data_IF_245844356798
#
_entry.id   IF_245844356798
#
_cell.length_a   1.000
_cell.length_b   1.000
_cell.length_c   1.000
_cell.angle_alpha   90.00
_cell.angle_beta   90.00
_cell.angle_gamma   90.00
#
_symmetry.space_group_name_H-M   'P 1'
#
loop_
_entity.id
_entity.type
_entity.pdbx_description
1 polymer ?
#
# COMPACT_ATOMS: atom_id res chain seq x y z
N UNK A 1 -52.91 38.33 -9.80
CA UNK A 1 -51.76 37.82 -10.17
C UNK A 1 -50.42 37.78 -8.88
N UNK A 2 -50.66 36.54 -9.12
CA UNK A 2 -49.71 35.34 -8.13
C UNK A 2 -49.33 34.42 -9.07
N UNK A 3 -47.58 34.35 -9.17
CA UNK A 3 -46.61 33.57 -9.86
C UNK A 3 -45.55 32.95 -9.46
N UNK A 4 -44.94 34.69 -9.24
CA UNK A 4 -43.42 35.04 -9.74
C UNK A 4 -42.90 34.91 -8.23
N UNK A 5 -43.22 35.15 -7.25
CA UNK A 5 -42.40 35.13 -5.94
C UNK A 5 -42.31 33.54 -4.95
N UNK A 6 -42.48 32.58 -5.88
CA UNK A 6 -42.17 31.20 -5.86
C UNK A 6 -40.47 30.99 -6.12
N UNK A 7 -39.82 31.54 -6.95
CA UNK A 7 -38.82 31.23 -7.75
C UNK A 7 -37.61 31.65 -6.89
N UNK A 8 -37.13 31.27 -5.74
CA UNK A 8 -35.70 31.93 -5.30
C UNK A 8 -35.72 30.98 -4.09
N UNK A 9 -36.27 29.89 -3.79
CA UNK A 9 -35.73 28.76 -3.22
C UNK A 9 -34.46 27.75 -3.40
N UNK A 10 -33.33 28.74 -3.51
CA UNK A 10 -31.97 28.28 -3.83
C UNK A 10 -31.66 27.83 -2.14
N UNK A 11 -32.25 26.72 -1.96
CA UNK A 11 -31.68 25.65 -0.63
C UNK A 11 -30.70 25.01 -1.11
N UNK A 12 -29.49 25.62 -0.96
CA UNK A 12 -28.02 24.98 -0.62
C UNK A 12 -28.63 23.94 0.40
N UNK A 13 -28.87 22.75 0.33
CA UNK A 13 -29.04 21.83 1.18
C UNK A 13 -27.64 21.47 1.94
N UNK A 14 -27.50 22.22 2.61
CA UNK A 14 -26.74 21.90 3.68
C UNK A 14 -26.53 20.06 4.50
N UNK A 15 -25.41 19.98 4.42
CA UNK A 15 -25.85 18.45 4.86
C UNK A 15 -26.27 18.41 6.76
N UNK A 16 -27.32 17.71 6.90
CA UNK A 16 -27.93 17.75 8.27
C UNK A 16 -26.81 17.31 9.35
N UNK A 17 -26.53 18.03 10.42
CA UNK A 17 -25.97 17.45 11.24
C UNK A 17 -26.15 16.24 11.34
N UNK A 18 -27.03 15.33 11.72
CA UNK A 18 -26.87 13.66 11.83
C UNK A 18 -26.37 13.38 10.82
N UNK A 19 -26.76 13.67 9.57
CA UNK A 19 -25.63 13.48 8.37
C UNK A 19 -23.93 13.79 8.34
N UNK A 20 -23.47 14.91 9.05
CA UNK A 20 -21.90 14.64 9.14
C UNK A 20 -21.98 13.99 10.38
N UNK A 21 -22.61 13.91 11.35
CA UNK A 21 -22.15 12.94 12.74
C UNK A 21 -21.62 11.72 11.94
N UNK A 22 -22.67 10.76 11.15
CA UNK A 22 -22.75 9.68 10.26
C UNK A 22 -21.54 9.17 9.63
N UNK A 23 -21.44 10.34 8.81
CA UNK A 23 -19.81 10.29 7.52
C UNK A 23 -19.17 10.78 8.59
N UNK A 24 -18.97 11.01 9.62
CA UNK A 24 -17.52 11.36 10.67
C UNK A 24 -17.43 9.90 11.44
N UNK A 25 -18.04 9.10 11.91
CA UNK A 25 -18.15 8.08 12.46
C UNK A 25 -17.58 6.96 11.01
N UNK A 26 -18.37 6.91 10.21
CA UNK A 26 -18.09 6.47 8.85
C UNK A 26 -16.75 5.94 8.83
N UNK A 27 -16.42 7.57 8.63
CA UNK A 27 -14.67 7.78 8.49
C UNK A 27 -13.50 7.19 9.82
N UNK A 28 -14.22 7.47 10.72
CA UNK A 28 -13.96 6.68 11.65
C UNK A 28 -13.45 5.31 11.81
N UNK A 29 -14.22 4.59 11.88
CA UNK A 29 -14.54 3.61 11.51
C UNK A 29 -13.80 2.67 10.40
N UNK A 30 -14.05 3.27 9.38
CA UNK A 30 -12.72 2.78 8.03
C UNK A 30 -11.49 2.89 8.54
N UNK A 31 -11.05 3.99 9.20
CA UNK A 31 -9.63 4.73 9.64
C UNK A 31 -9.10 3.90 10.68
N UNK A 32 -10.26 2.92 11.39
CA UNK A 32 -9.54 1.68 12.72
C UNK A 32 -9.49 0.80 11.97
N UNK A 33 -10.49 0.41 10.92
CA UNK A 33 -10.34 -0.68 10.13
C UNK A 33 -9.37 -1.25 9.48
N UNK A 34 -8.55 -0.09 8.76
CA UNK A 34 -7.63 0.26 8.24
C UNK A 34 -6.01 -0.20 8.89
N UNK A 35 -5.93 0.39 9.98
CA UNK A 35 -5.01 0.39 10.79
C UNK A 35 -5.08 -1.03 11.13
N UNK A 36 -6.11 -1.25 12.06
CA UNK A 36 -5.83 -2.70 12.27
C UNK A 36 -5.25 -4.23 11.26
N UNK A 37 -5.95 -3.62 9.62
CA UNK A 37 -5.58 -4.70 8.64
C UNK A 37 -4.23 -4.78 8.46
N UNK A 38 -3.44 -3.38 8.14
CA UNK A 38 -1.92 -3.03 8.51
C UNK A 38 -1.28 -3.37 9.41
N UNK A 39 -1.64 -3.75 10.49
CA UNK A 39 -0.93 -4.04 11.99
C UNK A 39 -0.85 -6.03 11.98
N UNK A 40 -1.91 -6.12 11.41
CA UNK A 40 -2.05 -7.42 11.50
C UNK A 40 -1.44 -8.04 9.98
N UNK A 41 -1.87 -7.43 9.18
CA UNK A 41 -0.69 -8.11 7.61
C UNK A 41 0.53 -7.68 7.62
N UNK A 42 1.46 -7.08 7.94
CA UNK A 42 2.66 -6.62 8.05
C UNK A 42 2.97 -6.35 9.40
N UNK A 43 4.00 -7.34 9.22
CA UNK A 43 5.12 -7.94 10.00
C UNK A 43 6.15 -6.87 10.08
N UNK A 44 6.72 -6.54 9.31
CA UNK A 44 7.97 -5.43 8.70
C UNK A 44 7.49 -5.16 7.09
N UNK A 45 8.19 -4.12 7.23
CA UNK A 45 8.59 -3.17 5.79
C UNK A 45 9.66 -2.38 5.83
N UNK A 46 10.11 -2.39 4.86
CA UNK A 46 11.30 -1.88 4.26
C UNK A 46 11.27 -0.93 2.75
N UNK A 47 11.96 -0.16 2.96
CA UNK A 47 11.77 1.11 1.72
C UNK A 47 13.04 1.24 1.16
N UNK A 48 13.04 1.31 -0.21
CA UNK A 48 14.30 1.18 -1.18
C UNK A 48 14.58 2.30 -2.29
N UNK A 49 15.30 3.33 -2.31
CA UNK A 49 15.02 4.34 -3.33
C UNK A 49 16.09 4.08 -4.32
N UNK A 50 15.45 4.21 -5.40
CA UNK A 50 16.34 4.29 -7.12
C UNK A 50 17.84 4.88 -6.72
N UNK A 51 19.20 4.61 -7.25
CA UNK A 51 19.62 5.76 -6.91
C UNK A 51 19.56 7.56 -7.20
N UNK A 52 18.52 6.99 -8.30
CA UNK A 52 18.21 7.84 -9.13
C UNK A 52 17.47 9.39 -8.01
N UNK A 53 16.74 8.59 -7.33
CA UNK A 53 15.83 8.98 -6.52
C UNK A 53 14.58 9.09 -7.25
N UNK A 54 14.10 8.55 -7.99
CA UNK A 54 12.55 8.82 -9.28
C UNK A 54 11.89 7.41 -8.83
N UNK A 55 12.18 6.51 -8.26
CA UNK A 55 11.47 5.53 -8.12
C UNK A 55 11.63 5.10 -6.30
N UNK A 56 10.63 4.44 -5.58
CA UNK A 56 10.75 4.00 -4.12
C UNK A 56 9.71 3.23 -4.36
N UNK A 57 10.44 1.64 -3.82
CA UNK A 57 9.77 0.59 -3.52
C UNK A 57 9.24 0.65 -2.07
N UNK A 58 8.80 -0.26 -1.76
CA UNK A 58 8.07 -0.70 -0.32
C UNK A 58 8.12 -2.32 -0.52
N UNK A 59 9.41 -2.69 0.35
CA UNK A 59 9.02 -4.41 0.60
C UNK A 59 8.17 -4.44 1.80
N UNK A 60 7.22 -5.39 1.81
CA UNK A 60 6.16 -5.37 2.83
C UNK A 60 6.51 -7.26 3.44
N UNK A 61 6.16 -7.88 4.32
CA UNK A 61 6.64 -8.96 4.81
C UNK A 61 5.07 -9.46 5.68
N UNK A 62 4.33 -10.30 5.39
CA UNK A 62 2.82 -10.70 6.20
C UNK A 62 4.02 -11.61 7.55
N UNK A 63 2.64 -11.83 8.26
CA UNK A 63 3.07 -12.83 9.26
C UNK A 63 3.67 -14.11 9.75
N UNK A 64 4.21 -14.87 8.21
CA UNK A 64 4.63 -15.74 8.00
C UNK A 64 5.97 -15.32 6.36
N UNK A 65 6.47 -14.43 6.85
CA UNK A 65 7.48 -13.63 6.55
C UNK A 65 7.74 -13.47 4.36
N UNK A 66 6.57 -13.75 4.31
CA UNK A 66 6.62 -14.06 2.75
C UNK A 66 6.69 -12.58 2.45
N UNK A 67 7.21 -11.98 1.15
CA UNK A 67 7.28 -10.48 0.61
C UNK A 67 6.43 -10.43 -0.47
N UNK A 68 6.41 -9.37 -0.13
CA UNK A 68 5.35 -8.38 -1.25
C UNK A 68 5.82 -7.08 -1.28
N UNK A 69 6.15 -6.86 -2.91
CA UNK A 69 6.86 -5.84 -3.57
C UNK A 69 5.60 -4.72 -3.90
N UNK A 70 5.64 -3.00 -3.55
CA UNK A 70 4.72 -2.16 -3.23
C UNK A 70 5.84 -0.78 -4.40
N UNK A 71 5.15 -0.36 -5.30
CA UNK A 71 5.79 1.03 -5.71
C UNK A 71 4.73 2.09 -4.79
N UNK A 72 6.08 2.96 -4.35
CA UNK A 72 5.18 3.86 -3.45
C UNK A 72 4.47 5.00 -4.45
N UNK A 73 2.93 4.88 -3.92
CA UNK A 73 2.30 6.26 -4.57
C UNK A 73 2.04 7.66 -3.88
N UNK A 74 1.51 9.06 -4.49
CA UNK A 74 1.37 9.52 -3.91
C UNK A 74 0.07 9.32 -2.89
N UNK A 75 -0.74 8.44 -3.13
CA UNK A 75 -1.93 7.99 -1.98
C UNK A 75 -1.77 6.39 -1.59
N UNK A 76 -2.17 5.99 -2.55
CA UNK A 76 -2.03 4.00 -2.14
C UNK A 76 -0.24 3.70 -3.12
N UNK A 77 0.28 2.70 -2.20
CA UNK A 77 0.89 1.84 -2.88
C UNK A 77 0.88 0.95 -3.63
N UNK A 78 1.01 0.79 -4.73
CA UNK A 78 0.80 -0.21 -6.07
C UNK A 78 1.29 -1.74 -5.90
N UNK A 79 0.63 -2.83 -5.90
CA UNK A 79 1.60 -3.76 -5.18
C UNK A 79 1.90 -4.20 -7.00
N UNK A 80 3.28 -4.71 -6.96
CA UNK A 80 4.07 -5.09 -8.70
C UNK A 80 4.39 -6.35 -8.28
N UNK A 81 4.58 -6.97 -7.42
CA UNK A 81 5.22 -8.81 -7.35
C UNK A 81 4.77 -8.92 -6.16
N UNK A 82 4.20 -9.96 -6.08
CA UNK A 82 3.84 -11.18 -4.76
C UNK A 82 4.95 -12.20 -4.68
N UNK A 83 5.43 -12.72 -3.51
CA UNK A 83 5.99 -13.96 -3.63
C UNK A 83 4.94 -15.61 -4.27
N UNK A 84 5.47 -16.20 -4.75
CA UNK A 84 4.94 -17.24 -5.01
C UNK A 84 4.81 -18.24 -4.49
N UNK A 85 5.71 -18.61 -3.51
CA UNK A 85 5.87 -19.75 -2.65
C UNK A 85 5.44 -19.83 -1.10
N UNK A 86 5.37 -20.83 -0.42
CA UNK A 86 4.65 -20.90 0.88
C UNK A 86 5.59 -19.79 1.93
N UNK A 87 5.18 -19.12 3.40
CA UNK A 87 6.00 -18.43 4.36
C UNK A 87 7.32 -19.58 4.49
N UNK A 88 7.83 -18.36 5.11
CA UNK A 88 9.24 -19.08 5.67
C UNK A 88 8.96 -19.28 7.16
N UNK A 89 9.90 -20.31 8.17
CA UNK A 89 9.65 -20.48 9.40
C UNK A 89 10.50 -19.64 10.01
N UNK A 90 11.38 -18.97 9.30
CA UNK A 90 12.20 -17.82 10.43
C UNK A 90 11.73 -16.74 9.61
N UNK A 91 12.66 -15.76 10.64
CA UNK A 91 12.18 -14.42 10.05
C UNK A 91 13.47 -14.15 8.54
N UNK A 92 12.85 -14.27 7.44
CA UNK A 92 14.07 -13.77 5.95
C UNK A 92 13.64 -12.43 5.76
N UNK A 93 15.10 -11.93 4.76
CA UNK A 93 15.11 -10.64 4.29
C UNK A 93 15.68 -10.95 3.18
N UNK A 94 14.52 -10.48 2.24
CA UNK A 94 15.31 -10.46 0.98
C UNK A 94 16.51 -9.02 0.75
N UNK A 95 17.54 -9.60 -0.01
CA UNK A 95 18.17 -8.35 -0.75
C UNK A 95 17.78 -7.10 -1.94
N UNK A 96 17.61 -6.32 -2.11
CA UNK A 96 17.44 -5.83 -2.48
C UNK A 96 18.59 -5.13 -3.84
N UNK A 97 18.43 -5.62 -4.58
CA UNK A 97 19.78 -4.42 -5.34
C UNK A 97 18.80 -3.86 -6.95
N UNK A 98 19.16 -2.50 -7.12
CA UNK A 98 18.88 -1.45 -8.13
C UNK A 98 19.86 -1.86 -9.63
N UNK A 99 19.32 -2.51 -10.34
CA UNK A 99 19.69 -2.54 -11.63
C UNK A 99 19.87 -1.70 -13.06
N UNK A 100 18.64 -0.90 -12.72
CA UNK A 100 18.42 0.32 -13.12
C UNK A 100 16.99 1.13 -12.59
N UNK A 101 16.76 2.67 -12.75
CA UNK A 101 15.41 3.54 -12.33
C UNK A 101 14.38 2.03 -12.05
N UNK A 102 14.01 1.51 -13.50
CA UNK A 102 12.68 0.87 -13.43
C UNK A 102 13.11 -0.46 -13.09
N UNK A 103 14.18 -1.23 -12.49
CA UNK A 103 14.39 -2.66 -12.58
C UNK A 103 15.27 -2.84 -11.14
N UNK A 104 14.93 -4.07 -10.94
CA UNK A 104 15.30 -4.78 -9.54
C UNK A 104 15.72 -6.09 -9.37
N UNK A 105 16.98 -6.17 -9.12
CA UNK A 105 17.29 -7.97 -8.60
C UNK A 105 16.98 -8.23 -7.40
N UNK A 106 15.74 -9.14 -6.74
CA UNK A 106 15.44 -9.00 -5.69
C UNK A 106 15.93 -10.88 -5.20
N UNK A 107 16.72 -11.04 -4.00
CA UNK A 107 17.30 -11.95 -3.94
C UNK A 107 17.26 -12.87 -2.47
N UNK A 108 17.24 -13.76 -2.48
CA UNK A 108 17.09 -14.01 -0.73
C UNK A 108 18.38 -15.47 -1.32
N UNK A 109 19.02 -15.44 -0.23
CA UNK A 109 20.57 -16.17 0.25
C UNK A 109 20.37 -16.58 1.78
N UNK A 110 19.57 -18.07 1.74
CA UNK A 110 20.11 -18.40 3.03
C UNK A 110 21.27 -19.08 3.06
N UNK A 111 22.12 -18.88 4.33
CA UNK A 111 23.43 -18.73 5.44
C UNK A 111 23.92 -20.38 4.70
N UNK A 112 22.59 -21.08 4.35
CA UNK A 112 23.67 -22.57 4.18
C UNK A 112 23.57 -23.12 3.07
N UNK A 113 23.62 -22.14 1.89
CA UNK A 113 23.28 -22.53 0.38
C UNK A 113 22.38 -23.15 0.00
N UNK A 114 21.06 -23.59 0.46
CA UNK A 114 20.30 -24.45 0.31
C UNK A 114 19.12 -23.80 -0.38
N UNK A 115 18.45 -22.29 -0.08
CA UNK A 115 17.74 -21.76 -0.92
C UNK A 115 18.03 -20.35 -1.82
N UNK A 116 19.11 -20.31 -2.75
CA UNK A 116 19.11 -19.34 -3.37
C UNK A 116 17.47 -18.77 -4.44
N UNK A 117 17.14 -18.11 -4.26
CA UNK A 117 16.04 -17.32 -5.04
C UNK A 117 16.39 -16.16 -5.62
N UNK A 118 16.33 -15.84 -6.77
CA UNK A 118 16.35 -14.51 -7.77
C UNK A 118 15.64 -14.25 -8.34
N UNK A 119 14.80 -13.06 -8.47
CA UNK A 119 14.12 -12.62 -9.18
C UNK A 119 14.46 -11.42 -9.43
N UNK A 120 14.01 -10.96 -11.19
CA UNK A 120 14.13 -9.77 -11.93
C UNK A 120 12.89 -9.04 -11.81
N UNK A 121 12.48 -7.83 -10.99
CA UNK A 121 11.29 -7.19 -11.00
C UNK A 121 11.07 -5.76 -11.96
N UNK A 122 10.15 -6.02 -12.61
CA UNK A 122 10.32 -4.91 -13.29
C UNK A 122 9.34 -3.47 -12.83
N UNK A 123 9.58 -2.66 -12.73
CA UNK A 123 8.91 -1.06 -11.97
C UNK A 123 8.12 -0.64 -13.16
N UNK A 124 6.87 -0.79 -12.89
CA UNK A 124 6.05 0.04 -14.02
C UNK A 124 6.29 1.37 -13.89
N UNK A 125 6.60 2.43 -14.97
CA UNK A 125 6.63 3.34 -15.49
C UNK A 125 4.99 4.27 -15.04
#
# INVERSE_FOLDING_TARGET
MGKEEQRSRKTTKYLSVPTMLTLSILVLVVSLVRGCYHLLSNAEEEVFTSPGGTNTIVVRYDLVCRPTIYQKGVLWNKEIWNYPNSGFMETVHFNVEWLSETEIRFTYDDVRDKYDEEYFIQIPE
#
